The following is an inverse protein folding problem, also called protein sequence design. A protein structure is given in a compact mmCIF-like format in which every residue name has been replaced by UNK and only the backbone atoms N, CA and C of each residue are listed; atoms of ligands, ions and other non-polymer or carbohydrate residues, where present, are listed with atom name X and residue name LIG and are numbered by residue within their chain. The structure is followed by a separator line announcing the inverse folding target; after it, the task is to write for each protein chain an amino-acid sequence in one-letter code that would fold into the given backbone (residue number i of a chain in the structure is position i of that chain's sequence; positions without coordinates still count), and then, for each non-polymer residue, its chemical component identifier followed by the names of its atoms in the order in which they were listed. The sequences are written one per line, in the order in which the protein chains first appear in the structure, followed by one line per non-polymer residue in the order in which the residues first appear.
data_IF_683453600897
#
_entry.id   IF_683453600897
#
_cell.length_a   1.000
_cell.length_b   1.000
_cell.length_c   1.000
_cell.angle_alpha   90.00
_cell.angle_beta   90.00
_cell.angle_gamma   90.00
#
_symmetry.space_group_name_H-M   'P 1'
#
loop_
_entity.id
_entity.type
_entity.pdbx_description
1 polymer ?
#
# COMPACT_ATOMS: atom_id res chain seq x y z
N UNK A 1 17.73 4.10 10.45
CA UNK A 1 17.03 3.19 10.69
C UNK A 1 16.97 2.36 9.34
N UNK A 2 17.18 0.94 9.12
CA UNK A 2 17.39 0.47 7.54
C UNK A 2 16.35 0.11 7.60
N UNK A 3 15.65 0.12 5.84
CA UNK A 3 14.15 0.04 5.50
C UNK A 3 14.53 -0.97 4.18
N UNK A 4 13.36 -1.53 3.90
CA UNK A 4 13.65 -2.16 2.34
C UNK A 4 13.13 -1.72 1.35
N UNK A 5 13.19 -1.01 -0.01
CA UNK A 5 12.69 -0.44 -0.76
C UNK A 5 11.99 -1.13 -2.34
N UNK A 6 10.75 -1.30 -2.15
CA UNK A 6 10.06 -1.35 -3.55
C UNK A 6 9.87 -0.74 -4.84
N UNK A 7 10.22 -0.81 -5.83
CA UNK A 7 10.00 0.01 -7.01
C UNK A 7 10.00 -0.34 -7.82
N UNK A 8 9.10 -1.51 -7.85
CA UNK A 8 8.73 -2.24 -9.32
C UNK A 8 7.43 -3.65 -8.67
N UNK A 9 7.04 -4.12 -10.14
CA UNK A 9 6.20 -4.93 -9.81
C UNK A 9 6.35 -6.37 -9.57
N UNK A 10 7.89 -6.55 -9.82
CA UNK A 10 8.58 -8.25 -9.43
C UNK A 10 8.81 -7.89 -7.80
N UNK A 11 9.32 -6.91 -7.73
CA UNK A 11 9.93 -6.83 -6.28
C UNK A 11 8.57 -6.53 -5.45
N UNK A 12 7.24 -6.61 -5.37
CA UNK A 12 6.08 -5.88 -4.56
C UNK A 12 5.30 -7.78 -4.82
N UNK A 13 5.64 -8.52 -5.47
CA UNK A 13 5.23 -9.63 -6.36
C UNK A 13 5.89 -10.58 -5.09
N UNK A 14 7.29 -10.09 -5.03
CA UNK A 14 8.22 -11.31 -4.25
C UNK A 14 8.12 -10.59 -2.89
N UNK A 15 7.84 -9.62 -2.11
CA UNK A 15 7.12 -9.40 -1.15
C UNK A 15 5.92 -9.76 -0.50
N UNK A 16 4.94 -9.50 -1.50
CA UNK A 16 3.81 -10.02 -0.92
C UNK A 16 3.69 -11.64 -0.93
N UNK A 17 4.64 -12.88 -1.40
CA UNK A 17 5.00 -13.82 -1.54
C UNK A 17 5.01 -14.56 -0.13
N UNK A 18 5.92 -13.52 0.21
CA UNK A 18 6.47 -14.17 1.98
C UNK A 18 5.14 -14.07 3.10
N UNK A 19 3.79 -13.51 2.29
CA UNK A 19 2.57 -13.99 3.29
C UNK A 19 1.70 -14.51 2.51
N UNK A 20 1.87 -15.29 1.84
CA UNK A 20 1.30 -16.39 1.28
C UNK A 20 0.52 -17.61 1.76
N UNK A 21 1.77 -18.16 2.69
CA UNK A 21 1.52 -19.58 3.56
C UNK A 21 1.17 -18.70 5.20
N UNK A 22 0.45 -18.06 5.07
CA UNK A 22 0.47 -17.22 6.63
C UNK A 22 -1.04 -17.14 6.47
N UNK A 23 -2.10 -17.68 7.48
CA UNK A 23 -3.54 -17.27 7.73
C UNK A 23 -3.80 -16.00 7.69
N UNK A 24 -3.05 -15.73 8.26
CA UNK A 24 -3.65 -13.95 8.47
C UNK A 24 -2.28 -12.92 8.78
N UNK A 25 -2.17 -12.08 7.93
CA UNK A 25 -0.66 -11.11 8.35
C UNK A 25 -1.32 -9.75 8.59
N UNK A 26 -0.56 -9.26 9.41
CA UNK A 26 -1.00 -8.17 10.23
C UNK A 26 0.05 -6.79 9.41
N UNK A 27 -0.29 -6.03 9.28
CA UNK A 27 1.15 -4.64 8.40
C UNK A 27 0.30 -3.24 9.28
N UNK A 28 1.06 -2.36 9.34
CA UNK A 28 0.95 -1.28 9.49
C UNK A 28 1.10 -0.53 7.93
N UNK A 29 0.29 -0.20 8.06
CA UNK A 29 -0.30 1.01 6.91
C UNK A 29 -0.03 2.56 6.72
N UNK A 30 0.52 2.98 6.06
CA UNK A 30 0.60 4.78 5.56
C UNK A 30 0.93 4.83 4.22
N UNK A 31 0.24 6.01 3.83
CA UNK A 31 0.37 6.36 2.40
C UNK A 31 0.75 7.79 2.13
N UNK A 32 1.82 8.18 0.90
CA UNK A 32 1.26 9.53 0.76
C UNK A 32 1.19 10.15 -0.37
N UNK A 33 0.70 11.20 -0.76
CA UNK A 33 -0.29 11.73 -1.75
C UNK A 33 0.72 13.21 -2.20
N UNK A 34 0.40 13.56 -3.73
CA UNK A 34 0.71 14.78 -3.90
C UNK A 34 -1.05 14.97 -4.66
N UNK A 35 -1.02 16.51 -3.49
CA UNK A 35 -3.03 17.20 -3.69
C UNK A 35 -2.88 18.24 -4.37
N UNK A 36 -2.76 18.32 -5.64
CA UNK A 36 -3.53 19.05 -6.81
C UNK A 36 -2.66 20.40 -6.80
N UNK A 37 -1.31 19.99 -6.55
CA UNK A 37 -0.33 21.30 -6.93
C UNK A 37 0.18 21.12 -8.10
N UNK A 38 0.85 19.67 -8.13
CA UNK A 38 1.72 19.32 -9.64
C UNK A 38 1.08 18.94 -10.35
N UNK A 39 -0.07 17.85 -9.90
CA UNK A 39 -1.15 17.13 -10.52
C UNK A 39 -2.48 17.35 -10.23
N UNK A 40 -3.40 17.55 -11.15
CA UNK A 40 -4.85 17.89 -11.52
C UNK A 40 -5.58 16.45 -9.98
N UNK A 41 -5.95 16.73 -9.20
CA UNK A 41 -6.68 15.84 -8.12
C UNK A 41 -5.43 15.14 -7.60
N UNK A 42 -6.06 13.93 -6.78
CA UNK A 42 -4.52 13.47 -6.00
C UNK A 42 -3.81 12.09 -6.48
N UNK A 43 -2.86 11.97 -6.18
CA UNK A 43 -2.02 10.99 -6.81
C UNK A 43 -1.48 10.38 -5.65
N UNK A 44 -1.36 9.14 -5.26
CA UNK A 44 -0.50 8.32 -4.66
C UNK A 44 0.95 8.36 -5.26
N UNK A 45 1.70 8.78 -3.88
CA UNK A 45 3.08 9.01 -4.25
C UNK A 45 3.88 7.90 -3.72
N UNK A 46 3.83 7.19 -2.31
CA UNK A 46 4.49 6.53 -1.62
C UNK A 46 2.95 5.61 -0.78
N UNK A 47 4.07 4.63 -0.67
CA UNK A 47 3.40 3.78 0.39
C UNK A 47 4.20 3.02 1.41
N UNK A 48 4.03 3.59 2.88
CA UNK A 48 4.97 3.22 3.91
C UNK A 48 4.24 1.62 4.59
N UNK A 49 4.72 0.57 4.85
CA UNK A 49 4.42 -0.78 5.49
C UNK A 49 5.49 -0.91 6.84
N UNK A 50 5.06 -1.69 8.02
CA UNK A 50 5.77 -2.12 9.08
C UNK A 50 4.89 -3.31 8.95
N UNK A 51 5.67 -4.49 8.44
CA UNK A 51 5.28 -6.23 8.70
C UNK A 51 5.43 -6.59 9.97
N UNK A 52 5.75 -5.84 11.21
CA UNK A 52 5.89 -6.65 12.46
C UNK A 52 7.64 -6.91 12.51
N UNK A 53 8.61 -6.74 11.18
CA UNK A 53 9.73 -6.91 10.93
C UNK A 53 10.54 -6.07 10.40
N UNK A 54 10.15 -5.58 9.49
CA UNK A 54 11.00 -4.67 8.38
C UNK A 54 10.04 -3.26 8.37
N UNK A 55 10.85 -2.21 8.46
CA UNK A 55 10.08 -1.12 7.52
C UNK A 55 10.51 -1.33 6.05
N UNK A 56 9.00 -1.09 5.23
CA UNK A 56 8.74 -1.21 4.02
C UNK A 56 8.61 0.10 3.30
N UNK A 57 8.95 0.43 2.17
CA UNK A 57 8.80 1.65 1.61
C UNK A 57 8.73 1.48 0.35
N UNK A 58 7.64 1.62 -0.63
CA UNK A 58 7.03 1.12 -1.89
C UNK A 58 7.08 2.81 -2.76
N UNK A 59 7.76 2.41 -3.76
CA UNK A 59 7.52 3.40 -5.01
C UNK A 59 6.47 3.18 -5.65
N UNK A 60 4.98 4.06 -5.83
CA UNK A 60 4.27 2.75 -6.39
C UNK A 60 3.43 3.85 -8.14
N UNK A 61 4.80 4.70 -8.44
CA UNK A 61 5.30 5.31 -9.69
C UNK A 61 5.34 4.81 -10.60
N UNK A 62 6.20 3.62 -10.56
CA UNK A 62 6.44 2.48 -11.75
C UNK A 62 5.69 1.03 -11.44
N UNK A 63 4.67 1.11 -10.83
CA UNK A 63 3.82 -0.34 -10.20
C UNK A 63 2.44 -0.04 -11.14
N UNK A 64 1.72 -0.80 -11.97
CA UNK A 64 0.72 -0.82 -12.13
C UNK A 64 -0.18 -0.89 -11.34
N UNK A 65 -1.70 -0.44 -11.25
CA UNK A 65 -2.90 -0.47 -10.22
C UNK A 65 -3.28 -1.91 -10.00
N UNK A 66 -3.13 -2.56 -10.95
CA UNK A 66 -4.09 -4.21 -10.62
C UNK A 66 -2.31 -5.31 -10.15
N UNK A 67 -1.34 -4.72 -10.34
CA UNK A 67 -0.33 -5.29 -9.06
C UNK A 67 -0.20 -4.70 -7.70
N UNK A 68 -0.62 -3.24 -7.57
CA UNK A 68 -1.34 -2.51 -5.99
C UNK A 68 -1.91 -3.11 -5.17
N UNK A 69 -3.22 -3.50 -6.50
CA UNK A 69 -4.45 -4.33 -5.58
C UNK A 69 -4.39 -5.70 -4.78
N UNK A 70 -3.46 -6.39 -5.49
CA UNK A 70 -2.32 -7.37 -4.79
C UNK A 70 -2.11 -7.09 -3.03
N UNK A 71 -1.50 -5.95 -2.91
CA UNK A 71 -1.71 -5.22 -1.41
C UNK A 71 -3.03 -4.45 -0.83
N UNK A 72 -3.44 -4.09 -1.60
CA UNK A 72 -4.30 -3.51 -0.90
C UNK A 72 -5.65 -3.84 -0.57
N UNK A 73 -6.05 -4.69 -2.07
CA UNK A 73 -7.55 -5.96 -1.91
C UNK A 73 -7.44 -6.79 -1.26
N UNK A 74 -5.73 -7.47 -0.96
CA UNK A 74 -5.85 -8.62 0.06
C UNK A 74 -6.46 -8.36 1.17
N UNK A 75 -7.56 -9.64 1.36
CA UNK A 75 -8.45 -9.45 3.01
C UNK A 75 -7.65 -10.42 3.76
N UNK A 76 -6.68 -11.53 3.32
CA UNK A 76 -5.59 -12.29 4.52
C UNK A 76 -4.76 -11.43 4.59
N UNK A 77 -4.97 -9.88 4.29
CA UNK A 77 -3.69 -9.14 5.16
C UNK A 77 -4.44 -8.00 5.95
N UNK A 78 -4.58 -7.83 7.45
CA UNK A 78 -5.19 -6.84 7.94
C UNK A 78 -3.96 -5.61 8.33
N UNK A 79 -4.81 -4.31 7.51
CA UNK A 79 -4.04 -3.24 7.08
C UNK A 79 -4.57 -2.00 8.54
N UNK A 80 -3.49 -2.41 9.36
CA UNK A 80 -3.91 -1.11 10.79
C UNK A 80 -3.85 -0.26 10.20
N UNK A 81 -3.94 1.41 10.23
CA UNK A 81 -3.65 2.69 9.94
C UNK A 81 -4.20 3.56 10.74
N UNK A 82 -4.01 5.23 10.58
CA UNK A 82 -4.47 5.63 11.29
C UNK A 82 -5.15 7.35 10.51
N UNK A 83 -6.06 7.39 10.77
CA UNK A 83 -7.07 8.55 10.14
C UNK A 83 -7.15 8.15 8.71
N UNK A 84 -7.74 6.85 8.11
CA UNK A 84 -7.20 6.54 6.88
C UNK A 84 -8.67 6.85 5.77
N UNK A 85 -9.38 7.60 6.30
CA UNK A 85 -10.33 8.41 5.74
C UNK A 85 -10.25 9.13 4.52
N UNK A 86 -9.29 9.63 4.42
CA UNK A 86 -8.49 10.36 3.48
C UNK A 86 -7.97 9.50 2.23
N UNK A 87 -6.88 8.77 3.24
CA UNK A 87 -6.32 7.67 2.13
C UNK A 87 -7.38 6.20 0.88
N UNK A 88 -8.68 6.28 1.56
CA UNK A 88 -9.58 5.49 1.13
C UNK A 88 -9.95 6.14 -0.28
N UNK A 89 -10.39 7.53 0.57
CA UNK A 89 -10.78 8.16 -0.83
C UNK A 89 -9.81 8.38 -2.04
N UNK A 90 -8.48 8.84 -1.77
CA UNK A 90 -7.62 9.04 -2.48
C UNK A 90 -7.71 7.68 -3.87
N UNK A 91 -7.26 6.54 -3.00
CA UNK A 91 -7.01 5.46 -3.76
C UNK A 91 -8.07 4.79 -4.40
N UNK A 92 -8.92 5.16 -4.16
CA UNK A 92 -10.87 4.98 -4.95
C UNK A 92 -10.69 5.88 -6.20
N UNK A 93 -10.51 7.05 -5.79
CA UNK A 93 -10.68 8.17 -6.84
C UNK A 93 -9.59 8.40 -7.72
N UNK A 94 -8.37 7.84 -7.61
CA UNK A 94 -7.39 8.15 -8.36
C UNK A 94 -7.01 7.14 -8.89
N UNK A 95 -7.07 5.86 -8.33
CA UNK A 95 -6.24 4.50 -8.99
C UNK A 95 -7.78 3.13 -9.06
N UNK A 96 -8.85 3.39 -8.28
CA UNK A 96 -9.94 2.40 -8.45
C UNK A 96 -9.68 1.12 -7.76
N UNK A 97 -8.82 2.05 -6.75
CA UNK A 97 -8.56 0.97 -5.21
C UNK A 97 -9.72 0.94 -4.15
N UNK A 98 -9.87 -0.07 -4.15
CA UNK A 98 -10.32 -0.58 -2.35
C UNK A 98 -9.72 -1.24 -1.55
N UNK A 99 -9.04 -0.12 -0.54
CA UNK A 99 -8.29 -1.49 0.58
C UNK A 99 -9.92 -1.82 1.59
N UNK A 100 -9.05 -3.46 1.25
CA UNK A 100 -10.01 -4.30 2.13
C UNK A 100 -9.05 -4.37 3.63
N UNK A 101 -10.07 -5.37 4.91
CA UNK A 101 -9.42 -5.69 6.14
C UNK A 101 -8.80 -5.15 6.65
N UNK A 102 -9.40 -3.39 7.46
CA UNK A 102 -8.55 -2.58 8.00
C UNK A 102 -9.14 -2.51 9.46
N UNK A 103 -8.02 -1.91 10.40
CA UNK A 103 -8.57 -1.41 11.82
C UNK A 103 -7.91 -0.30 11.77
N UNK A 104 -8.42 0.95 11.64
CA UNK A 104 -8.13 1.80 11.97
C UNK A 104 -8.15 2.42 13.29
#
# INVERSE_FOLDING_TARGET
MNYITIKNRAELRSYLKKFEDKELHIIALDIEAESNLHAYGEKLCLTQIFDGLNNVIIDPLKIDNDTLKLLFENTNTLKVMYDAGSDLSLLKNSAGIEIKSILD
#
